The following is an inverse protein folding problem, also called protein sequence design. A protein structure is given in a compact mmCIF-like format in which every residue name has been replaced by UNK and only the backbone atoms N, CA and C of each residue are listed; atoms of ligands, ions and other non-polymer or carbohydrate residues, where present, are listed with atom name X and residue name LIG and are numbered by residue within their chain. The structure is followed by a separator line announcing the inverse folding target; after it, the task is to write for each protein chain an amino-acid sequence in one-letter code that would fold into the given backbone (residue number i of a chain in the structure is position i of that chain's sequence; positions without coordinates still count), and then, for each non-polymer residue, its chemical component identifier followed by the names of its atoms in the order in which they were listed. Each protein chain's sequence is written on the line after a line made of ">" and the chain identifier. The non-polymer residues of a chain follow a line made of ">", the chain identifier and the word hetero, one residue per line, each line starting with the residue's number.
data_IF_315022145605
#
_entry.id   IF_315022145605
#
_cell.length_a   1.000
_cell.length_b   1.000
_cell.length_c   1.000
_cell.angle_alpha   90.00
_cell.angle_beta   90.00
_cell.angle_gamma   90.00
#
_symmetry.space_group_name_H-M   'P 1'
#
loop_
_entity.id
_entity.type
_entity.pdbx_description
1 polymer ?
#
# COMPACT_ATOMS: atom_id res chain seq x y z
N UNK A 1 -6.92 -5.64 -18.40
CA UNK A 1 -7.67 -4.74 -17.12
C UNK A 1 -8.00 -5.75 -16.39
N UNK A 2 -8.15 -6.06 -15.09
CA UNK A 2 -8.76 -7.26 -14.34
C UNK A 2 -10.06 -6.58 -13.78
N UNK A 3 -10.91 -6.77 -13.70
CA UNK A 3 -12.38 -6.91 -12.87
C UNK A 3 -12.13 -6.20 -11.42
N UNK A 4 -11.35 -6.46 -10.95
CA UNK A 4 -11.24 -5.95 -9.27
C UNK A 4 -10.51 -4.57 -9.96
N UNK A 5 -9.56 -4.53 -10.91
CA UNK A 5 -9.03 -2.82 -11.21
C UNK A 5 -10.27 -1.80 -11.72
N UNK A 6 -11.17 -2.44 -12.74
CA UNK A 6 -12.22 -2.03 -13.25
C UNK A 6 -13.32 -1.32 -12.03
N UNK A 7 -13.45 -2.33 -11.05
CA UNK A 7 -14.57 -2.19 -9.92
C UNK A 7 -13.62 -0.46 -8.98
N UNK A 8 -12.00 -0.52 -9.38
CA UNK A 8 -11.95 0.42 -8.30
C UNK A 8 -11.56 2.16 -9.04
N UNK A 9 -11.81 1.54 -10.59
CA UNK A 9 -11.99 2.69 -10.96
C UNK A 9 -13.20 3.59 -11.32
N UNK A 10 -14.08 2.76 -11.11
CA UNK A 10 -15.61 2.99 -10.88
C UNK A 10 -15.95 3.78 -9.76
N UNK A 11 -17.62 4.14 -10.16
CA UNK A 11 -18.35 4.58 -9.24
C UNK A 11 -18.00 4.10 -7.80
N UNK A 12 -17.95 2.48 -7.54
CA UNK A 12 -17.62 2.26 -6.34
C UNK A 12 -16.39 2.32 -5.51
N UNK A 13 -15.05 2.68 -6.49
CA UNK A 13 -13.82 3.42 -5.62
C UNK A 13 -14.00 4.51 -5.47
N UNK A 14 -14.82 5.47 -6.26
CA UNK A 14 -15.14 7.03 -5.82
C UNK A 14 -16.44 7.01 -4.76
N UNK A 15 -17.17 5.82 -4.48
CA UNK A 15 -17.57 6.07 -3.14
C UNK A 15 -16.84 5.46 -1.98
N UNK A 16 -16.32 4.77 -2.29
CA UNK A 16 -15.35 4.20 -0.87
C UNK A 16 -14.21 5.33 -0.34
N UNK A 17 -13.75 5.96 -1.87
CA UNK A 17 -12.82 7.27 -1.51
C UNK A 17 -13.47 8.25 -0.65
N UNK A 18 -14.80 8.39 -1.02
CA UNK A 18 -15.47 9.72 0.04
C UNK A 18 -16.31 9.39 1.79
N UNK A 19 -16.65 7.68 1.93
CA UNK A 19 -16.17 7.36 3.21
C UNK A 19 -15.01 7.51 3.83
N UNK A 20 -13.81 7.79 2.82
CA UNK A 20 -12.53 7.59 3.88
C UNK A 20 -12.22 8.88 4.16
N UNK A 21 -12.64 9.98 3.70
CA UNK A 21 -12.65 11.78 4.04
C UNK A 21 -13.07 11.81 5.10
N UNK A 22 -14.16 10.83 5.77
CA UNK A 22 -13.92 11.32 7.42
C UNK A 22 -12.94 10.33 8.10
N UNK A 23 -12.21 9.94 8.07
CA UNK A 23 -10.90 9.58 8.21
C UNK A 23 -9.22 10.12 8.43
N UNK A 24 -10.25 11.31 7.99
CA UNK A 24 -8.37 12.59 8.09
C UNK A 24 -8.68 13.15 9.02
N UNK A 25 -8.74 12.41 10.46
CA UNK A 25 -8.37 13.59 11.64
C UNK A 25 -7.31 13.55 11.96
N UNK A 26 -6.78 14.69 12.91
CA UNK A 26 -5.89 14.69 13.61
C UNK A 26 -5.08 13.57 14.57
N UNK A 27 -5.95 12.82 14.96
CA UNK A 27 -6.11 11.75 16.23
C UNK A 27 -5.93 10.54 14.55
N UNK A 28 -6.24 10.19 13.37
CA UNK A 28 -5.97 9.19 12.77
C UNK A 28 -4.23 9.43 12.33
N UNK A 29 -4.04 10.71 12.09
CA UNK A 29 -2.76 10.69 11.52
C UNK A 29 -1.83 10.97 12.35
N UNK A 30 -2.13 10.69 14.12
CA UNK A 30 -1.08 10.46 14.79
C UNK A 30 -1.03 9.01 15.52
N UNK A 31 -2.17 8.21 14.75
CA UNK A 31 -1.90 7.02 14.94
C UNK A 31 -1.37 6.84 13.64
N UNK A 32 -1.26 6.95 12.73
CA UNK A 32 -0.48 6.41 11.65
C UNK A 32 0.33 6.93 11.31
N UNK A 33 1.27 7.95 12.40
CA UNK A 33 2.22 7.98 12.37
C UNK A 33 3.23 7.41 13.50
N UNK A 34 2.57 6.68 14.52
CA UNK A 34 2.69 5.79 15.31
C UNK A 34 2.88 4.76 14.50
N UNK A 35 2.06 4.35 13.80
CA UNK A 35 2.21 2.76 12.85
C UNK A 35 2.81 2.41 11.99
N UNK A 36 3.52 3.91 11.39
CA UNK A 36 4.50 4.02 10.52
C UNK A 36 5.96 3.84 10.98
N UNK A 37 6.29 4.52 12.25
CA UNK A 37 7.03 4.52 13.27
C UNK A 37 7.62 3.27 13.72
N UNK A 38 6.61 2.29 14.08
CA UNK A 38 6.69 0.64 14.14
C UNK A 38 7.14 -0.07 13.10
N UNK A 39 6.60 0.01 11.99
CA UNK A 39 6.78 -0.34 10.70
C UNK A 39 8.64 0.08 10.49
N UNK A 40 8.48 1.25 10.32
CA UNK A 40 9.84 1.54 9.52
C UNK A 40 11.05 1.69 10.37
N UNK A 41 10.71 1.83 11.94
CA UNK A 41 11.13 2.12 13.02
C UNK A 41 13.16 1.95 13.23
N UNK A 42 13.27 1.11 13.42
CA UNK A 42 15.12 0.58 14.08
C UNK A 42 15.50 -0.33 12.52
N UNK A 43 14.83 -1.27 11.99
CA UNK A 43 15.00 -1.76 10.60
C UNK A 43 15.63 -1.39 9.46
N UNK A 44 15.28 0.02 9.28
CA UNK A 44 15.54 0.81 8.27
C UNK A 44 16.56 1.89 7.94
N UNK A 45 17.53 1.22 7.74
CA UNK A 45 18.88 2.03 7.42
C UNK A 45 19.57 1.42 6.18
N UNK A 46 19.96 2.42 5.37
CA UNK A 46 19.97 3.92 5.41
C UNK A 46 18.20 4.26 5.31
N UNK A 47 17.79 5.80 6.24
CA UNK A 47 16.41 6.10 6.04
C UNK A 47 16.39 6.19 4.04
N UNK A 48 15.15 5.55 4.00
CA UNK A 48 14.35 6.01 2.61
C UNK A 48 14.13 7.76 2.52
N UNK A 49 14.76 8.05 1.09
CA UNK A 49 14.65 9.35 0.80
C UNK A 49 13.53 9.69 0.14
N UNK A 50 12.87 8.28 -0.57
CA UNK A 50 11.96 8.18 -1.79
C UNK A 50 11.11 7.31 -1.23
N UNK A 51 9.83 7.25 -1.04
CA UNK A 51 8.77 6.57 -0.53
C UNK A 51 7.63 6.32 -1.98
N UNK A 52 6.97 5.82 -1.93
CA UNK A 52 6.10 5.50 -3.11
C UNK A 52 4.98 4.51 -2.41
N UNK A 53 3.45 4.45 -2.38
CA UNK A 53 2.57 4.13 -1.94
C UNK A 53 1.41 3.49 -3.54
N UNK A 54 1.62 2.43 -3.66
CA UNK A 54 0.51 1.98 -4.79
C UNK A 54 -0.40 1.62 -3.81
N UNK A 55 -1.60 2.34 -4.84
CA UNK A 55 -3.10 2.23 -4.39
C UNK A 55 -3.08 3.10 -3.05
N UNK A 56 -2.86 4.19 -3.46
CA UNK A 56 -3.30 5.66 -2.14
C UNK A 56 -4.33 5.90 -1.75
N UNK A 57 -5.75 5.38 -2.80
CA UNK A 57 -7.21 6.08 -2.30
C UNK A 57 -6.69 7.95 -2.25
N UNK A 58 -7.07 8.28 -0.76
CA UNK A 58 -7.04 9.73 -0.70
C UNK A 58 -5.98 10.11 -0.03
N UNK A 59 -5.02 9.28 0.13
CA UNK A 59 -3.63 9.73 0.38
C UNK A 59 -3.57 9.75 2.08
N UNK A 60 -4.10 8.62 3.01
CA UNK A 60 -4.43 8.69 4.56
C UNK A 60 -2.69 8.53 4.87
N UNK A 61 -2.23 7.30 4.15
CA UNK A 61 -1.10 7.14 4.70
C UNK A 61 0.33 8.31 4.26
N UNK A 62 -0.44 8.76 3.22
CA UNK A 62 0.80 9.62 2.74
C UNK A 62 1.32 10.86 3.64
N UNK A 63 0.35 11.46 4.36
CA UNK A 63 -0.26 12.08 5.63
C UNK A 63 1.41 12.41 6.81
N UNK A 64 1.26 10.69 7.00
CA UNK A 64 2.03 10.21 7.79
C UNK A 64 3.57 10.20 7.65
N UNK A 65 3.83 9.56 6.05
CA UNK A 65 4.75 9.12 5.40
C UNK A 65 5.81 10.81 5.14
N UNK A 66 5.40 12.02 4.99
CA UNK A 66 6.22 13.10 4.97
C UNK A 66 7.29 13.12 6.19
N UNK A 67 7.08 12.49 7.27
CA UNK A 67 7.87 12.80 8.16
C UNK A 67 8.53 11.45 8.44
N UNK A 68 9.18 10.39 7.40
CA UNK A 68 9.79 9.61 7.16
C UNK A 68 10.46 9.62 5.38
N UNK A 69 10.28 10.41 5.20
CA UNK A 69 11.09 10.72 3.63
C UNK A 69 10.74 11.86 3.30
N UNK A 70 11.75 11.96 1.62
CA UNK A 70 11.86 13.57 1.66
C UNK A 70 10.87 14.06 0.24
N UNK A 71 10.67 12.53 -0.14
CA UNK A 71 9.95 12.82 -1.68
C UNK A 71 9.36 11.61 -0.93
N UNK A 72 7.74 11.88 -1.46
CA UNK A 72 6.19 11.28 -1.43
C UNK A 72 5.65 11.38 -3.09
N UNK A 73 5.38 10.11 -3.33
CA UNK A 73 5.22 9.15 -4.47
C UNK A 73 4.08 8.81 -4.48
N UNK A 74 3.14 8.59 -5.18
CA UNK A 74 1.40 7.90 -5.30
C UNK A 74 1.50 7.12 -7.07
N UNK A 75 0.27 6.15 -6.40
CA UNK A 75 -0.24 5.65 -7.97
C UNK A 75 -1.80 5.42 -7.18
N UNK A 76 -2.34 5.61 -8.31
CA UNK A 76 -4.47 5.25 -7.48
C UNK A 76 -4.93 4.98 -8.80
N UNK A 77 -5.48 3.95 -9.16
CA UNK A 77 -6.40 4.07 -10.41
C UNK A 77 -7.47 4.96 -10.41
N UNK A 78 -8.09 5.23 -9.45
CA UNK A 78 -9.54 6.08 -9.25
C UNK A 78 -9.18 7.51 -9.62
N UNK A 79 -9.54 8.21 -10.82
CA UNK A 79 -9.59 9.63 -10.84
C UNK A 79 -9.85 10.39 -9.61
N UNK A 80 -10.66 10.28 -9.16
CA UNK A 80 -11.63 11.10 -8.40
C UNK A 80 -10.78 11.20 -6.85
N UNK A 81 -10.12 9.78 -6.32
CA UNK A 81 -9.49 9.78 -5.52
C UNK A 81 -7.88 10.44 -5.96
N UNK A 82 -7.41 10.43 -6.82
CA UNK A 82 -6.18 11.25 -7.16
C UNK A 82 -6.67 12.36 -6.89
N UNK A 83 -7.95 13.26 -7.79
CA UNK A 83 -8.12 14.52 -7.31
C UNK A 83 -7.93 15.01 -6.04
N UNK A 84 -8.83 14.08 -5.46
CA UNK A 84 -8.53 14.09 -3.43
C UNK A 84 -7.08 14.84 -3.08
N UNK A 85 -6.48 13.59 -3.56
CA UNK A 85 -5.20 13.60 -3.19
C UNK A 85 -4.14 15.21 -3.75
N UNK A 86 -4.76 15.54 -5.21
CA UNK A 86 -4.53 17.03 -5.38
C UNK A 86 -4.50 18.42 -4.84
N UNK A 87 -6.01 18.13 -4.07
CA UNK A 87 -6.85 19.14 -3.80
C UNK A 87 -6.39 19.14 -1.90
N UNK A 88 -5.73 18.51 -1.30
CA UNK A 88 -5.49 18.17 -0.53
C UNK A 88 -4.27 19.16 0.26
N UNK A 89 -4.52 20.28 1.00
CA UNK A 89 -3.10 21.32 0.72
C UNK A 89 -2.05 20.52 1.78
N UNK A 90 -2.62 19.57 2.74
CA UNK A 90 -1.44 18.75 3.19
C UNK A 90 -0.23 18.04 2.21
N UNK A 91 -0.70 17.33 1.03
CA UNK A 91 -0.46 17.17 0.32
C UNK A 91 0.03 17.33 -1.25
N UNK A 92 0.24 18.82 -1.22
CA UNK A 92 0.55 19.47 -1.97
C UNK A 92 1.95 19.02 -2.66
N UNK A 93 2.64 18.56 -2.20
CA UNK A 93 4.12 18.38 -2.45
C UNK A 93 4.22 16.94 -3.06
N UNK A 94 3.24 16.23 -2.84
CA UNK A 94 3.14 14.61 -3.06
C UNK A 94 3.02 14.32 -4.71
N UNK A 95 3.81 13.60 -5.58
CA UNK A 95 4.35 13.28 -6.44
C UNK A 95 2.90 12.05 -7.22
N UNK A 96 1.54 12.63 -7.96
CA UNK A 96 0.52 11.60 -7.91
C UNK A 96 0.54 11.71 -9.29
N UNK A 97 0.50 9.93 -9.41
CA UNK A 97 0.15 9.84 -10.98
C UNK A 97 -1.09 8.86 -10.96
N UNK A 98 -1.93 8.66 -12.19
CA UNK A 98 -2.88 8.00 -12.16
C UNK A 98 -2.60 6.64 -12.61
N UNK A 99 -2.97 5.10 -12.04
CA UNK A 99 -2.25 4.44 -12.73
C UNK A 99 -2.64 3.63 -11.83
N UNK A 100 -2.02 2.05 -12.37
CA UNK A 100 -2.19 0.68 -11.63
C UNK A 100 -0.80 0.09 -11.23
N UNK A 101 -1.01 -1.01 -10.69
CA UNK A 101 0.17 -1.38 -9.68
C UNK A 101 1.07 -2.62 -10.66
N UNK A 102 -0.07 -2.96 -11.71
CA UNK A 102 0.58 -4.13 -12.49
C UNK A 102 1.76 -3.50 -14.05
N UNK A 103 1.66 -2.20 -14.31
CA UNK A 103 2.60 -1.09 -14.60
C UNK A 103 2.91 0.02 -14.31
N UNK A 104 3.70 0.17 -12.87
CA UNK A 104 4.43 1.41 -12.39
C UNK A 104 4.74 2.26 -13.19
N UNK A 105 4.63 3.82 -13.63
CA UNK A 105 5.24 4.49 -14.15
C UNK A 105 6.77 4.98 -13.42
N UNK A 106 7.53 4.34 -13.17
CA UNK A 106 8.85 4.22 -12.42
C UNK A 106 9.78 3.59 -13.12
N UNK A 107 10.95 3.74 -13.79
CA UNK A 107 12.32 3.45 -13.64
C UNK A 107 12.37 1.84 -12.90
N UNK A 108 13.46 0.63 -13.18
CA UNK A 108 14.13 -0.33 -12.05
C UNK A 108 14.73 0.43 -11.00
N UNK A 109 14.80 0.31 -9.79
CA UNK A 109 14.94 0.43 -8.87
C UNK A 109 15.37 2.13 -8.40
N UNK A 110 14.26 2.59 -9.13
CA UNK A 110 13.51 4.16 -8.80
C UNK A 110 13.31 4.56 -7.33
N UNK A 111 12.66 4.11 -6.88
CA UNK A 111 12.16 4.69 -5.50
C UNK A 111 12.97 3.76 -4.19
N UNK A 112 13.55 4.82 -3.68
CA UNK A 112 13.81 3.81 -2.20
C UNK A 112 12.66 2.78 -1.31
N UNK A 113 11.57 3.37 -1.07
CA UNK A 113 10.90 2.47 -0.29
C UNK A 113 9.76 2.43 -1.40
N UNK A 114 8.81 0.86 -1.81
CA UNK A 114 7.95 0.72 -2.41
C UNK A 114 6.82 0.11 -0.73
N UNK A 115 5.33 0.53 -1.11
CA UNK A 115 4.59 -0.03 -0.24
C UNK A 115 3.60 -0.28 -0.60
N UNK A 116 2.75 -1.38 0.15
CA UNK A 116 0.72 -1.57 -0.22
C UNK A 116 0.44 -1.19 1.32
N UNK A 117 -0.82 -0.99 0.96
CA UNK A 117 -1.52 -0.79 2.54
C UNK A 117 -3.34 -1.23 2.26
N UNK A 118 -3.17 -2.79 2.78
CA UNK A 118 -4.66 -3.25 2.27
C UNK A 118 -5.42 -3.19 0.29
N UNK A 119 -4.06 -3.48 -0.18
CA UNK A 119 -4.22 -3.47 -2.22
C UNK A 119 -4.07 -4.72 -2.27
N UNK A 120 -3.35 -5.59 -1.70
CA UNK A 120 -3.50 -6.66 -2.62
C UNK A 120 -4.35 -8.03 -2.15
N UNK A 121 -4.61 -7.37 -1.39
CA UNK A 121 -5.70 -8.52 -0.85
C UNK A 121 -6.90 -8.16 -1.78
N UNK A 122 -6.83 -7.08 -3.07
CA UNK A 122 -8.11 -6.86 -4.04
C UNK A 122 -7.43 -7.44 -5.19
N UNK A 123 -6.66 -8.04 -5.42
CA UNK A 123 -5.65 -8.10 -6.59
C UNK A 123 -6.07 -9.90 -6.54
N UNK A 124 -6.57 -10.40 -7.73
CA UNK A 124 -6.79 -11.64 -7.96
C UNK A 124 -5.41 -12.41 -7.87
N UNK A 125 -5.63 -13.59 -7.36
CA UNK A 125 -4.24 -14.87 -7.28
C UNK A 125 -3.36 -15.34 -8.47
N UNK A 126 -4.04 -15.23 -9.65
CA UNK A 126 -3.70 -15.05 -11.13
C UNK A 126 -2.74 -13.80 -11.48
N UNK A 127 -3.29 -12.89 -11.23
CA UNK A 127 -2.57 -11.55 -11.37
C UNK A 127 -1.81 -11.14 -10.27
N UNK A 128 -1.72 -11.74 -9.29
CA UNK A 128 -1.07 -11.40 -7.87
C UNK A 128 0.57 -10.91 -8.17
N UNK A 129 0.92 -12.24 -8.66
CA UNK A 129 2.17 -12.29 -9.41
C UNK A 129 3.19 -10.96 -9.90
N UNK A 130 1.94 -10.70 -10.57
CA UNK A 130 2.31 -9.48 -11.71
C UNK A 130 2.77 -7.79 -11.15
N UNK A 131 1.82 -7.86 -10.40
CA UNK A 131 1.94 -6.80 -9.13
C UNK A 131 2.81 -7.02 -8.38
N UNK A 132 3.33 -7.63 -7.67
CA UNK A 132 4.38 -8.30 -6.90
C UNK A 132 5.80 -7.84 -7.47
N UNK A 133 5.92 -8.33 -8.65
CA UNK A 133 7.30 -8.35 -9.74
C UNK A 133 7.43 -6.63 -9.79
N UNK A 134 5.79 -6.21 -10.49
CA UNK A 134 6.40 -4.54 -10.77
C UNK A 134 6.88 -4.11 -9.39
N UNK A 135 6.17 -4.11 -7.89
CA UNK A 135 6.39 -3.30 -6.70
C UNK A 135 8.34 -3.63 -6.38
N UNK A 136 8.59 -4.91 -6.72
CA UNK A 136 9.97 -5.42 -6.71
C UNK A 136 11.39 -4.59 -7.60
N UNK A 137 10.45 -4.71 -8.71
CA UNK A 137 11.23 -4.00 -10.28
C UNK A 137 11.12 -2.38 -9.69
N UNK A 138 10.39 -1.83 -9.15
CA UNK A 138 10.51 -0.36 -8.92
C UNK A 138 11.45 -0.07 -7.55
N UNK A 139 11.35 -0.61 -6.41
CA UNK A 139 11.73 -0.86 -5.28
C UNK A 139 13.39 -0.58 -5.47
N UNK A 140 14.03 0.01 -4.98
CA UNK A 140 15.59 0.02 -4.31
C UNK A 140 15.66 -0.94 -3.18
N UNK A 141 15.49 -0.01 -2.25
CA UNK A 141 15.48 -1.04 -1.23
C UNK A 141 14.86 -1.35 -0.16
N UNK A 142 13.52 -1.15 -0.03
CA UNK A 142 12.83 -1.40 0.60
C UNK A 142 11.31 -2.28 0.09
N UNK A 143 11.11 -2.95 0.91
CA UNK A 143 9.26 -2.81 0.71
C UNK A 143 8.42 -3.30 1.51
N UNK A 144 6.92 -2.43 1.84
CA UNK A 144 6.59 -2.87 2.96
C UNK A 144 5.45 -3.75 2.16
N UNK A 145 4.69 -4.51 2.89
CA UNK A 145 3.51 -4.82 2.68
C UNK A 145 2.46 -4.81 4.17
N UNK A 146 1.36 -4.23 3.97
CA UNK A 146 0.55 -4.55 4.75
C UNK A 146 -0.88 -5.08 4.71
N UNK A 147 -1.11 -5.96 4.82
CA UNK A 147 -2.66 -6.93 3.89
C UNK A 147 -3.09 -7.80 5.36
N UNK A 148 -4.36 -8.24 5.02
CA UNK A 148 -5.23 -9.04 5.81
C UNK A 148 -4.54 -10.64 5.55
N UNK A 149 -3.93 -11.27 6.78
CA UNK A 149 -3.58 -12.35 6.91
C UNK A 149 -4.37 -14.10 6.66
N UNK A 150 -4.00 -14.73 5.91
CA UNK A 150 -4.32 -16.14 6.40
C UNK A 150 -3.27 -17.35 6.04
N UNK A 151 -2.90 -18.10 6.85
CA UNK A 151 -2.17 -19.23 6.31
C UNK A 151 -2.31 -19.82 5.58
N UNK A 152 -3.60 -20.01 5.03
CA UNK A 152 -3.95 -20.72 3.74
C UNK A 152 -5.03 -19.68 2.51
N UNK A 153 -4.31 -19.68 1.64
CA UNK A 153 -5.44 -18.68 0.54
C UNK A 153 -6.31 -19.15 0.61
N UNK A 154 -7.15 -18.32 1.18
CA UNK A 154 -8.86 -18.04 0.62
C UNK A 154 -9.20 -16.69 -0.03
N UNK A 155 -10.62 -16.94 -0.35
CA UNK A 155 -11.31 -15.87 -1.27
C UNK A 155 -12.53 -15.40 0.40
N UNK A 156 -12.79 -14.18 0.43
CA UNK A 156 -13.48 -13.83 1.48
C UNK A 156 -14.39 -12.62 0.48
N UNK A 157 -15.55 -12.64 0.96
CA UNK A 157 -17.16 -11.94 0.19
C UNK A 157 -16.82 -10.67 0.60
N UNK A 158 -16.88 -9.71 -0.12
CA UNK A 158 -16.58 -8.47 0.18
C UNK A 158 -17.75 -7.60 -0.30
N UNK A 159 -17.98 -7.43 0.57
CA UNK A 159 -20.24 -6.37 0.88
C UNK A 159 -20.38 -6.80 -0.18
N UNK A 160 -20.97 -8.29 0.14
CA UNK A 160 -21.96 -9.08 -0.42
C UNK A 160 -21.38 -9.24 -2.34
N UNK A 161 -20.19 -9.21 -2.34
CA UNK A 161 -19.68 -9.32 -4.23
C UNK A 161 -18.06 -10.52 -3.40
N UNK A 162 -18.54 -11.78 -4.95
CA UNK A 162 -17.40 -12.48 -4.76
C UNK A 162 -16.24 -12.25 -5.32
N UNK A 163 -15.20 -12.96 -5.54
CA UNK A 163 -13.96 -12.79 -6.15
C UNK A 163 -13.35 -11.17 -5.99
N UNK A 164 -13.63 -10.25 -5.06
CA UNK A 164 -12.46 -9.31 -4.59
C UNK A 164 -11.94 -8.92 -3.05
N UNK A 165 -12.01 -10.21 -2.65
CA UNK A 165 -10.96 -9.79 -1.06
C UNK A 165 -10.60 -11.34 -1.28
N UNK A 166 -9.13 -11.39 -1.04
CA UNK A 166 -8.18 -12.27 -1.30
C UNK A 166 -7.46 -12.28 0.13
N UNK A 167 -7.31 -13.29 1.12
CA UNK A 167 -6.32 -13.32 2.41
C UNK A 167 -5.19 -14.41 1.64
N UNK A 168 -4.46 -14.43 2.73
CA UNK A 168 -3.15 -15.30 2.27
C UNK A 168 -1.94 -14.73 3.15
N UNK A 169 -0.78 -15.56 3.26
CA UNK A 169 0.15 -15.31 3.68
C UNK A 169 1.31 -13.99 2.52
N UNK A 170 1.02 -13.29 2.45
CA UNK A 170 1.77 -12.23 1.72
C UNK A 170 2.86 -12.03 1.85
N UNK A 171 3.80 -12.34 3.17
CA UNK A 171 4.74 -12.07 3.52
C UNK A 171 5.87 -13.14 3.18
N UNK A 172 5.16 -14.69 2.70
CA UNK A 172 5.71 -16.21 2.35
C UNK A 172 5.81 -15.78 0.89
N UNK A 173 4.30 -15.21 0.08
CA UNK A 173 4.26 -14.94 -1.40
C UNK A 173 5.14 -14.15 -2.08
N UNK A 174 6.27 -13.04 -1.07
CA UNK A 174 6.84 -12.26 -1.14
C UNK A 174 8.49 -13.00 -1.36
N UNK A 175 8.91 -13.66 -0.40
CA UNK A 175 10.14 -14.28 0.10
C UNK A 175 10.04 -15.82 -1.21
N UNK A 176 8.74 -16.43 -1.90
CA UNK A 176 8.94 -17.31 -2.42
C UNK A 176 8.87 -17.19 -4.09
N UNK A 177 8.68 -16.03 -4.36
CA UNK A 177 8.99 -15.27 -5.79
C UNK A 177 10.32 -14.52 -6.01
N UNK A 178 10.54 -14.12 -4.89
CA UNK A 178 11.89 -13.35 -5.23
C UNK A 178 13.03 -13.27 -3.65
N UNK A 179 14.08 -14.62 -4.47
CA UNK A 179 14.96 -15.05 -3.37
C UNK A 179 16.09 -13.83 -3.13
N UNK A 180 15.90 -12.41 -3.67
CA UNK A 180 16.54 -11.22 -3.78
C UNK A 180 15.70 -10.65 -2.06
N UNK A 181 15.02 -11.02 -1.24
CA UNK A 181 13.79 -10.18 -0.19
C UNK A 181 14.95 -11.07 0.91
N UNK A 182 14.95 -10.30 1.91
CA UNK A 182 15.06 -10.61 3.02
C UNK A 182 14.41 -9.58 3.84
N UNK A 183 13.91 -10.64 5.13
CA UNK A 183 12.41 -10.02 5.85
C UNK A 183 13.48 -9.28 7.09
N UNK A 184 13.15 -7.71 7.11
CA UNK A 184 13.69 -7.32 8.22
C UNK A 184 13.01 -7.55 9.54
N UNK A 185 11.47 -6.77 9.59
CA UNK A 185 10.88 -6.77 10.72
C UNK A 185 9.47 -7.44 10.13
N UNK A 186 8.57 -7.69 10.92
CA UNK A 186 7.10 -8.01 10.93
C UNK A 186 6.32 -7.57 12.24
N UNK A 187 5.12 -7.65 11.85
CA UNK A 187 3.98 -7.59 13.28
C UNK A 187 2.49 -7.45 12.57
N UNK A 188 2.07 -6.81 13.26
CA UNK A 188 0.53 -7.08 13.31
C UNK A 188 0.10 -5.77 13.76
N UNK A 189 -1.20 -4.87 13.39
CA UNK A 189 -2.09 -3.93 13.82
C UNK A 189 -3.39 -4.04 13.94
N UNK A 190 -3.85 -3.71 15.51
CA UNK A 190 -4.54 -3.96 16.09
C UNK A 190 -5.40 -2.75 15.96
N UNK A 191 -6.67 -3.20 15.23
CA UNK A 191 -7.66 -2.03 14.58
C UNK A 191 -8.71 -1.05 16.22
N UNK A 192 -8.29 -1.84 17.07
CA UNK A 192 -8.65 -1.07 18.51
C UNK A 192 -7.72 0.04 19.01
N UNK A 193 -6.43 -0.16 18.30
CA UNK A 193 -5.16 0.68 18.89
C UNK A 193 -4.27 1.53 17.78
N UNK A 194 -4.46 0.99 16.79
CA UNK A 194 -3.62 0.77 15.12
C UNK A 194 -4.90 1.61 14.24
N UNK A 195 -4.12 2.64 12.72
CA UNK A 195 -5.08 3.57 12.52
C UNK A 195 -6.08 2.71 11.51
N UNK A 196 -5.61 1.04 11.35
CA UNK A 196 -5.79 0.14 9.86
C UNK A 196 -6.88 -0.70 10.44
N UNK A 197 -7.39 -1.14 9.88
CA UNK A 197 -8.00 -3.09 10.28
C UNK A 197 -6.97 -3.74 10.75
N UNK A 198 -7.51 -4.98 11.32
CA UNK A 198 -6.88 -5.91 11.38
C UNK A 198 -5.75 -6.66 10.13
N UNK A 199 -4.23 -6.08 10.52
CA UNK A 199 -3.39 -6.91 9.41
C UNK A 199 -2.52 -7.10 10.00
N UNK A 200 -1.30 -7.74 9.01
CA UNK A 200 -0.05 -8.08 9.44
C UNK A 200 0.71 -6.71 8.49
N UNK A 201 1.70 -7.04 8.95
CA UNK A 201 3.01 -6.64 8.02
C UNK A 201 3.92 -6.87 7.86
N UNK A 202 5.07 -6.57 6.98
CA UNK A 202 6.26 -6.92 6.45
C UNK A 202 6.93 -6.36 5.96
N UNK A 203 8.21 -5.80 6.32
CA UNK A 203 9.29 -4.93 6.15
C UNK A 203 10.37 -5.85 5.28
N UNK A 204 10.83 -5.51 4.35
CA UNK A 204 11.66 -6.38 3.42
C UNK A 204 12.92 -5.63 2.78
N UNK A 205 13.97 -5.84 2.94
CA UNK A 205 15.12 -5.05 2.43
C UNK A 205 15.44 -6.58 0.87
N UNK A 206 15.38 -5.63 0.02
CA UNK A 206 16.45 -5.57 -1.55
C UNK A 206 17.57 -5.87 -1.43
N UNK A 207 18.03 -6.97 -1.54
CA UNK A 207 19.59 -7.56 -2.10
C UNK A 207 20.05 -6.83 -3.55
#
# INVERSE_FOLDING_TARGET
>A
VTKQLDLWRSEFGSEYSKRNNNRITEEDNQRLMQDWGKILGHAVTPKPKSVLEVGCNIGRNLVALRHFADEIHAVEPNPAACQAVRENPVLKDVVIKEGDGFSLPYGDEEIDLVFTSGVLIHVAPDDLGRMVDEIFRVARHYIVCTEYFSHEPEEVKYRDMEGYLFKRDFGRFYMERHSGLRVLDYGFLWQPLDSSDDSNWWLFAKR
#
